data_IF_007845138026
#
_entry.id   IF_007845138026
#
_cell.length_a   1.000
_cell.length_b   1.000
_cell.length_c   1.000
_cell.angle_alpha   90.00
_cell.angle_beta   90.00
_cell.angle_gamma   90.00
#
_symmetry.space_group_name_H-M   'P 1'
#
loop_
_entity.id
_entity.type
_entity.pdbx_description
1 polymer ?
#
# COMPACT_ATOMS: atom_id res chain seq x y z
N UNK A 1 11.39 22.43 -17.96
CA UNK A 1 10.21 22.52 -17.13
C UNK A 1 10.54 21.97 -15.99
N UNK A 2 10.74 22.21 -15.17
CA UNK A 2 10.43 21.79 -13.62
C UNK A 2 9.47 20.41 -13.65
N UNK A 3 10.05 19.01 -13.42
CA UNK A 3 8.96 17.94 -13.45
C UNK A 3 8.40 18.49 -11.97
N UNK A 4 6.94 18.88 -12.02
CA UNK A 4 6.49 18.97 -10.91
C UNK A 4 5.74 17.62 -10.79
N UNK A 5 5.08 17.20 -9.55
CA UNK A 5 4.66 15.83 -8.85
C UNK A 5 3.18 16.52 -9.30
N UNK A 6 2.15 15.37 -10.13
CA UNK A 6 1.11 15.90 -10.26
C UNK A 6 -0.10 15.88 -8.92
N UNK A 7 -0.70 17.18 -9.00
CA UNK A 7 -1.13 17.39 -7.56
C UNK A 7 -2.37 16.13 -7.14
N UNK A 8 -3.00 15.13 -7.77
CA UNK A 8 -3.44 14.00 -7.23
C UNK A 8 -2.54 13.06 -6.63
N UNK A 9 -1.49 13.11 -7.23
CA UNK A 9 -0.02 12.00 -6.56
C UNK A 9 -0.09 13.06 -5.42
N UNK A 10 0.28 13.82 -4.72
CA UNK A 10 0.53 14.33 -3.82
C UNK A 10 -0.22 14.09 -2.37
N UNK A 11 -1.67 14.23 -3.26
CA UNK A 11 -2.77 14.37 -2.08
C UNK A 11 -2.73 12.61 -2.10
N UNK A 12 -2.56 12.07 -3.11
CA UNK A 12 -2.52 10.23 -2.76
C UNK A 12 -1.82 10.04 -1.22
N UNK A 13 -0.30 10.38 -2.06
CA UNK A 13 0.64 10.07 -0.88
C UNK A 13 0.49 10.82 0.38
N UNK A 14 -0.62 11.86 0.53
CA UNK A 14 -0.57 12.40 2.11
C UNK A 14 -2.22 11.41 2.19
N UNK A 15 -2.88 10.86 1.86
CA UNK A 15 -3.97 9.70 2.15
C UNK A 15 -3.46 8.65 2.52
N UNK A 16 -2.41 8.11 1.91
CA UNK A 16 -1.89 7.01 2.30
C UNK A 16 -0.80 6.66 3.46
N UNK A 17 -0.53 8.22 3.71
CA UNK A 17 0.34 8.16 4.87
C UNK A 17 -0.43 8.04 6.00
N UNK A 18 -1.76 8.63 6.29
CA UNK A 18 -2.58 8.09 7.18
C UNK A 18 -3.15 6.30 7.54
N UNK A 19 -2.93 5.69 6.13
CA UNK A 19 -2.80 4.22 6.27
C UNK A 19 -1.75 3.64 6.87
N UNK A 20 -0.36 4.15 6.14
CA UNK A 20 0.51 3.40 6.17
C UNK A 20 1.40 3.79 7.50
N UNK A 21 1.17 4.76 7.91
CA UNK A 21 1.50 4.65 9.59
C UNK A 21 0.69 4.16 10.60
N UNK A 22 -0.43 4.27 10.16
CA UNK A 22 -1.29 3.54 11.17
C UNK A 22 -1.25 2.31 12.27
N UNK A 23 -1.35 2.38 13.10
CA UNK A 23 -0.56 1.50 14.11
C UNK A 23 -0.81 0.21 13.70
N UNK A 24 -1.98 0.02 13.34
CA UNK A 24 -2.67 -1.57 12.82
C UNK A 24 -2.14 -2.16 11.52
N UNK A 25 -1.70 -1.11 11.18
CA UNK A 25 -1.28 -1.43 9.48
C UNK A 25 0.20 -1.54 9.20
N UNK A 26 0.88 -0.59 9.83
CA UNK A 26 2.20 -0.42 9.91
C UNK A 26 3.14 -1.16 9.53
N UNK A 27 3.93 -1.62 8.24
CA UNK A 27 4.86 -3.04 8.63
C UNK A 27 6.06 -2.96 9.45
N UNK A 28 5.79 -3.75 10.52
CA UNK A 28 6.90 -3.25 11.46
C UNK A 28 7.41 -4.54 11.69
N UNK A 29 7.05 -5.69 10.81
CA UNK A 29 7.41 -7.02 11.40
C UNK A 29 9.04 -6.58 11.22
N UNK A 30 9.85 -6.67 10.41
CA UNK A 30 11.25 -6.46 10.59
C UNK A 30 11.06 -5.70 11.75
N UNK A 31 11.18 -4.92 11.67
CA UNK A 31 11.22 -3.81 12.89
C UNK A 31 10.97 -4.17 14.09
N UNK A 32 9.88 -4.60 14.65
CA UNK A 32 10.03 -5.75 15.90
C UNK A 32 10.42 -6.66 16.21
N UNK A 33 11.47 -7.30 15.28
CA UNK A 33 12.49 -8.16 15.61
C UNK A 33 13.91 -7.47 15.54
N UNK A 34 14.10 -6.55 15.15
CA UNK A 34 15.48 -5.86 15.48
C UNK A 34 15.99 -5.39 17.07
N UNK A 35 16.88 -5.88 17.58
CA UNK A 35 17.53 -5.09 18.80
C UNK A 35 17.10 -3.13 18.67
N UNK A 36 16.67 -3.34 20.06
CA UNK A 36 15.97 -1.69 20.18
C UNK A 36 17.07 -0.47 19.72
N UNK A 37 17.96 -1.08 20.24
CA UNK A 37 19.31 0.35 19.39
C UNK A 37 19.36 0.53 17.84
N UNK A 38 18.96 -0.72 16.99
CA UNK A 38 18.92 -0.60 15.53
C UNK A 38 17.42 -0.47 15.23
N UNK A 39 16.30 0.16 15.98
CA UNK A 39 15.53 0.52 15.91
C UNK A 39 15.52 1.48 15.42
N UNK A 40 15.66 2.59 13.83
CA UNK A 40 15.14 4.15 14.05
C UNK A 40 14.09 4.64 14.31
N UNK A 41 13.93 5.68 14.94
CA UNK A 41 12.65 6.39 14.84
C UNK A 41 11.76 6.50 13.81
N UNK A 42 10.29 6.43 13.89
CA UNK A 42 10.06 6.32 12.49
C UNK A 42 9.70 8.10 12.16
N UNK A 43 9.58 8.15 10.73
CA UNK A 43 9.33 9.80 10.40
C UNK A 43 8.17 10.01 10.79
N UNK A 44 8.19 11.71 11.30
CA UNK A 44 6.13 12.05 11.30
C UNK A 44 6.00 12.20 9.68
N UNK A 45 4.50 12.33 9.60
CA UNK A 45 3.73 12.05 8.76
C UNK A 45 4.19 12.95 7.26
N UNK A 46 4.95 14.19 8.19
CA UNK A 46 5.32 15.19 6.97
C UNK A 46 6.50 15.03 6.73
N UNK A 47 7.26 14.62 7.16
CA UNK A 47 8.97 13.33 6.80
C UNK A 47 8.64 12.75 6.10
N UNK A 48 7.48 11.69 5.96
CA UNK A 48 7.56 10.64 4.95
C UNK A 48 6.59 10.89 3.97
N UNK A 49 5.42 11.75 3.82
CA UNK A 49 4.81 12.17 2.58
C UNK A 49 5.97 12.92 1.50
N UNK A 50 6.97 13.80 2.69
CA UNK A 50 7.65 14.86 1.93
C UNK A 50 8.57 13.90 1.23
N UNK A 51 9.49 12.80 2.05
CA UNK A 51 10.31 11.87 0.80
C UNK A 51 9.56 11.15 0.48
N UNK A 52 8.71 9.98 0.53
CA UNK A 52 7.79 9.34 -0.22
C UNK A 52 7.63 9.40 -1.62
N UNK A 53 7.24 11.37 -1.67
CA UNK A 53 6.78 11.64 -2.96
C UNK A 53 7.38 12.13 -3.75
N UNK A 54 9.07 11.92 -3.67
CA UNK A 54 9.96 11.59 -4.67
C UNK A 54 10.24 9.78 -5.18
N UNK A 55 9.13 9.31 -5.01
CA UNK A 55 9.39 7.89 -5.80
C UNK A 55 8.44 8.10 -6.92
N UNK A 56 7.71 9.37 -7.14
CA UNK A 56 7.15 9.75 -8.05
C UNK A 56 8.09 9.97 -9.14
N UNK A 57 8.95 10.80 -8.68
CA UNK A 57 10.41 11.05 -9.40
C UNK A 57 10.65 10.18 -10.61
N UNK A 58 10.89 8.91 -10.32
CA UNK A 58 10.69 7.36 -11.23
C UNK A 58 9.89 7.32 -12.07
N UNK A 59 10.06 7.65 -13.33
CA UNK A 59 8.52 7.30 -14.54
C UNK A 59 8.38 6.10 -14.55
N UNK A 60 9.14 4.76 -13.85
CA UNK A 60 8.76 3.62 -14.13
C UNK A 60 7.78 3.12 -13.21
N UNK A 61 8.75 3.80 -11.54
CA UNK A 61 7.63 3.46 -10.49
C UNK A 61 5.95 4.28 -10.89
N UNK A 62 6.02 5.50 -11.43
CA UNK A 62 4.70 5.69 -12.04
C UNK A 62 3.61 5.30 -12.81
N UNK A 63 4.46 4.63 -13.67
CA UNK A 63 3.72 3.89 -14.78
C UNK A 63 3.56 2.58 -14.27
N UNK A 64 4.37 1.77 -13.12
CA UNK A 64 3.90 0.81 -12.31
C UNK A 64 2.58 1.24 -11.42
N UNK A 65 2.76 2.34 -10.27
CA UNK A 65 1.20 2.41 -9.56
C UNK A 65 -0.08 2.68 -10.96
N UNK A 66 0.23 3.58 -12.17
CA UNK A 66 -1.45 3.46 -13.24
C UNK A 66 -1.40 2.29 -13.26
N UNK A 67 -0.24 1.51 -13.96
CA UNK A 67 -0.80 0.00 -14.19
C UNK A 67 -1.48 -0.70 -12.99
N UNK A 68 -1.07 -0.84 -11.98
CA UNK A 68 -1.74 -1.21 -10.58
C UNK A 68 -2.85 -0.47 -10.28
N UNK A 69 -3.32 0.53 -10.56
CA UNK A 69 -4.76 1.71 -10.81
C UNK A 69 -5.75 0.98 -11.72
N UNK A 70 -4.88 0.73 -12.80
CA UNK A 70 -5.75 0.18 -14.00
C UNK A 70 -6.21 -1.30 -14.52
N UNK A 71 -5.50 -2.40 -13.57
CA UNK A 71 -5.65 -3.42 -13.15
C UNK A 71 -6.78 -3.43 -12.21
N UNK A 72 -6.30 -3.24 -11.01
CA UNK A 72 -7.80 -2.84 -9.92
C UNK A 72 -8.98 -2.46 -10.20
N UNK A 73 -9.17 -1.21 -11.01
CA UNK A 73 -10.18 -0.78 -11.63
C UNK A 73 -11.53 -1.86 -12.31
N UNK A 74 -10.50 -2.99 -12.82
CA UNK A 74 -11.89 -4.12 -13.54
C UNK A 74 -12.34 -5.35 -11.98
N UNK A 75 -11.31 -5.27 -10.78
CA UNK A 75 -11.89 -6.04 -9.86
C UNK A 75 -12.69 -5.29 -8.56
N UNK A 76 -12.95 -3.62 -8.58
CA UNK A 76 -13.51 -3.53 -7.58
C UNK A 76 -14.76 -3.01 -7.74
N UNK A 77 -15.22 -3.10 -8.96
CA UNK A 77 -16.78 -3.56 -9.27
C UNK A 77 -17.24 -4.87 -9.22
N UNK A 78 -16.71 -6.11 -9.33
CA UNK A 78 -17.02 -7.53 -9.80
C UNK A 78 -17.44 -7.98 -7.99
N UNK A 79 -16.96 -7.53 -6.91
CA UNK A 79 -17.45 -7.70 -5.59
C UNK A 79 -18.58 -6.96 -5.01
N UNK A 80 -19.45 -7.18 -4.11
CA UNK A 80 -20.38 -6.57 -3.27
C UNK A 80 -19.55 -6.57 -1.93
N UNK A 81 -19.84 -4.91 -1.45
CA UNK A 81 -18.80 -4.95 -0.61
C UNK A 81 -18.84 -5.54 0.48
N UNK A 82 -20.09 -6.04 1.26
CA UNK A 82 -20.04 -6.85 2.24
C UNK A 82 -19.12 -8.48 2.01
N UNK A 83 -19.83 -8.94 1.02
CA UNK A 83 -18.19 -10.33 0.42
C UNK A 83 -17.20 -9.88 0.63
N UNK A 84 -16.82 -8.74 -0.19
CA UNK A 84 -15.65 -8.41 0.00
C UNK A 84 -14.70 -8.29 1.72
N UNK A 85 -15.92 -8.13 2.57
CA UNK A 85 -15.13 -8.29 4.41
C UNK A 85 -15.57 -9.43 5.21
N UNK A 86 -16.08 -9.96 4.19
CA UNK A 86 -15.65 -11.74 4.58
C UNK A 86 -14.43 -12.46 4.31
N UNK A 87 -12.89 -11.58 4.25
CA UNK A 87 -11.63 -12.44 4.01
C UNK A 87 -11.56 -12.81 5.34
N UNK A 88 -10.73 -13.78 5.68
CA UNK A 88 -9.94 -14.43 6.50
C UNK A 88 -11.41 -15.05 7.88
N UNK A 89 -12.81 -16.00 7.19
CA UNK A 89 -13.87 -16.58 7.54
C UNK A 89 -14.41 -15.48 8.92
N UNK A 90 -14.52 -14.23 8.41
CA UNK A 90 -15.48 -13.33 8.87
C UNK A 90 -16.75 -13.74 8.50
N UNK A 91 -17.90 -13.68 9.36
CA UNK A 91 -18.99 -13.38 9.45
C UNK A 91 -19.34 -12.15 8.70
N UNK A 92 -20.40 -12.02 7.73
CA UNK A 92 -21.31 -10.65 7.05
C UNK A 92 -21.28 -9.67 7.97
N UNK A 93 -20.19 -8.47 7.95
CA UNK A 93 -20.74 -6.99 9.03
C UNK A 93 -22.11 -6.79 8.75
N UNK A 94 -22.88 -6.13 9.34
CA UNK A 94 -23.70 -5.48 9.78
C UNK A 94 -23.70 -4.53 8.98
N UNK A 95 -25.07 -3.40 8.46
CA UNK A 95 -24.93 -2.70 7.30
C UNK A 95 -24.49 -1.83 7.98
N UNK A 96 -24.91 -1.21 9.53
CA UNK A 96 -24.31 0.33 9.83
C UNK A 96 -23.08 0.01 10.57
N UNK A 97 -22.09 -1.42 10.61
CA UNK A 97 -20.62 -1.38 10.86
C UNK A 97 -19.83 -0.12 10.30
N UNK A 98 -18.94 0.31 11.04
CA UNK A 98 -17.94 1.37 10.75
C UNK A 98 -17.41 1.10 9.69
N UNK A 99 -16.70 -0.23 9.75
CA UNK A 99 -15.91 -0.50 8.64
C UNK A 99 -16.35 -0.83 7.18
N UNK A 100 -17.84 -1.38 6.95
CA UNK A 100 -18.33 -1.54 5.82
C UNK A 100 -18.70 0.04 5.58
N UNK A 101 -19.25 1.08 6.67
CA UNK A 101 -19.28 2.25 6.13
C UNK A 101 -17.98 2.93 5.39
N UNK A 102 -16.89 2.55 6.21
CA UNK A 102 -15.65 3.25 6.04
C UNK A 102 -15.25 2.69 4.28
N UNK A 103 -15.32 1.17 4.24
CA UNK A 103 -15.23 0.58 2.77
C UNK A 103 -16.05 1.33 2.18
N UNK A 104 -17.55 1.47 2.06
CA UNK A 104 -18.18 1.89 1.11
C UNK A 104 -17.75 3.15 0.74
N UNK A 105 -17.36 4.17 1.47
CA UNK A 105 -16.86 5.80 1.27
C UNK A 105 -16.22 5.75 0.22
N UNK A 106 -14.75 4.67 0.74
CA UNK A 106 -13.54 5.08 -0.11
C UNK A 106 -14.28 4.10 -1.59
N UNK A 107 -15.42 3.50 -1.35
CA UNK A 107 -15.10 2.35 -2.95
C UNK A 107 -16.46 3.73 -4.03
N UNK A 108 -17.31 4.41 -2.90
CA UNK A 108 -17.89 5.12 -4.05
C UNK A 108 -16.83 6.47 -4.29
N UNK A 109 -15.85 6.58 -3.75
CA UNK A 109 -14.80 7.58 -4.16
C UNK A 109 -13.97 7.04 -5.46
N UNK A 110 -13.88 6.40 -5.13
CA UNK A 110 -13.25 5.31 -6.16
C UNK A 110 -13.60 5.13 -7.40
N UNK A 111 -15.09 4.78 -7.44
CA UNK A 111 -16.12 4.41 -8.69
C UNK A 111 -16.33 6.08 -9.26
N UNK A 112 -16.19 7.01 -8.42
CA UNK A 112 -16.17 8.28 -9.02
C UNK A 112 -15.26 8.64 -9.85
N UNK A 113 -13.99 8.39 -10.15
CA UNK A 113 -13.05 9.03 -11.25
C UNK A 113 -12.61 7.77 -11.40
N UNK A 114 -11.80 7.83 -12.23
CA UNK A 114 -11.11 6.02 -13.00
C UNK A 114 -9.74 6.16 -12.22
N UNK A 115 -9.22 7.68 -12.26
CA UNK A 115 -7.58 8.18 -11.48
C UNK A 115 -8.14 9.24 -10.57
N UNK A 116 -7.68 9.28 -9.47
CA UNK A 116 -8.37 9.22 -8.05
C UNK A 116 -6.97 9.78 -7.36
N UNK A 117 -6.83 10.29 -6.32
CA UNK A 117 -6.08 10.40 -5.31
C UNK A 117 -6.18 9.44 -4.25
N UNK A 118 -7.35 8.79 -4.20
CA UNK A 118 -7.74 7.24 -3.43
C UNK A 118 -7.03 6.22 -3.96
N UNK A 119 -7.05 6.41 -5.22
CA UNK A 119 -6.63 5.46 -6.06
C UNK A 119 -5.09 5.23 -6.24
N UNK A 120 -4.53 6.03 -6.10
CA UNK A 120 -3.02 6.68 -5.59
C UNK A 120 -2.70 6.08 -4.44
N UNK A 121 -3.62 6.14 -3.38
CA UNK A 121 -3.15 5.92 -1.62
C UNK A 121 -3.56 4.12 -1.75
N UNK A 122 -4.49 3.71 -2.16
CA UNK A 122 -4.84 2.55 -2.41
C UNK A 122 -3.66 1.64 -2.96
N UNK A 123 -3.38 1.89 -3.80
CA UNK A 123 -2.02 1.55 -4.40
C UNK A 123 -0.84 1.42 -3.98
N UNK A 124 -0.55 2.30 -2.75
CA UNK A 124 0.47 2.38 -2.58
C UNK A 124 0.17 1.38 -0.56
N UNK A 125 -1.10 1.64 -0.53
CA UNK A 125 -1.42 0.53 0.44
C UNK A 125 -0.92 -0.66 0.34
N UNK A 126 -1.93 -1.24 -0.86
CA UNK A 126 -1.91 -2.39 -1.06
C UNK A 126 -0.36 -2.96 -1.25
N UNK A 127 0.67 -1.82 -1.95
CA UNK A 127 2.54 -2.86 -1.90
C UNK A 127 2.55 -2.36 -0.54
N UNK A 128 2.42 -1.73 0.46
CA UNK A 128 3.11 -1.55 1.60
C UNK A 128 2.35 -3.23 2.31
N UNK A 129 1.26 -3.38 2.03
CA UNK A 129 0.67 -4.63 2.83
C UNK A 129 1.41 -5.96 2.38
N UNK A 130 1.55 -6.16 0.83
CA UNK A 130 2.66 -6.86 0.13
C UNK A 130 3.21 -7.30 0.46
N UNK A 131 4.42 -6.24 1.30
CA UNK A 131 5.60 -5.80 1.79
C UNK A 131 5.75 -6.31 2.42
N UNK A 132 4.86 -6.17 3.68
CA UNK A 132 4.45 -6.66 5.28
C UNK A 132 4.38 -8.35 5.03
N UNK A 133 3.82 -8.91 4.32
CA UNK A 133 3.00 -10.05 4.30
C UNK A 133 4.04 -11.33 4.09
N UNK A 134 5.20 -10.40 2.92
CA UNK A 134 6.08 -11.20 2.45
C UNK A 134 7.45 -11.36 3.20
N UNK A 135 7.48 -10.26 3.78
CA UNK A 135 8.65 -9.99 4.58
C UNK A 135 8.22 -11.02 5.95
N UNK A 136 7.24 -10.85 6.66
CA UNK A 136 7.22 -11.91 7.67
C UNK A 136 7.01 -13.56 6.91
N UNK A 137 6.43 -13.42 5.70
CA UNK A 137 6.57 -14.91 5.54
C UNK A 137 7.99 -15.34 5.28
N UNK A 138 8.80 -14.52 5.07
CA UNK A 138 9.78 -14.69 4.96
C UNK A 138 10.64 -15.10 5.72
N UNK A 139 10.61 -13.77 6.95
CA UNK A 139 11.04 -14.24 8.12
C UNK A 139 10.83 -15.72 8.93
N UNK A 140 9.74 -15.53 9.17
CA UNK A 140 9.00 -16.91 9.68
C UNK A 140 9.32 -18.24 9.01
N UNK A 141 9.98 -18.34 8.30
CA UNK A 141 9.96 -19.12 7.21
C UNK A 141 11.59 -19.55 6.77
N UNK A 142 12.23 -18.91 7.59
CA UNK A 142 14.10 -18.62 7.63
C UNK A 142 14.55 -18.79 6.34
N UNK A 143 13.80 -17.73 5.83
CA UNK A 143 14.30 -17.60 4.01
C UNK A 143 15.12 -16.51 3.88
N UNK A 144 16.59 -16.86 4.03
CA UNK A 144 17.44 -15.78 3.87
C UNK A 144 17.94 -15.91 2.05
N UNK A 145 16.83 -15.81 0.78
CA UNK A 145 17.36 -15.92 -0.18
C UNK A 145 17.21 -14.17 -0.39
N UNK A 146 17.65 -14.29 -1.86
CA UNK A 146 17.84 -12.73 -2.48
C UNK A 146 16.46 -11.78 -2.07
N UNK A 147 15.47 -12.67 -2.50
CA UNK A 147 13.77 -12.27 -2.71
C UNK A 147 13.68 -11.57 -1.45
N UNK A 148 13.80 -12.40 -0.53
CA UNK A 148 13.18 -12.01 0.95
C UNK A 148 14.09 -10.65 1.78
N UNK A 149 15.59 -10.76 1.14
CA UNK A 149 16.01 -9.53 0.92
C UNK A 149 15.70 -8.28 0.52
N UNK A 150 15.38 -8.31 -0.52
CA UNK A 150 14.62 -6.85 -0.99
C UNK A 150 13.43 -6.85 -0.39
N UNK A 151 12.27 -7.92 0.09
CA UNK A 151 11.20 -7.87 0.57
C UNK A 151 11.36 -6.36 2.15
N UNK A 152 12.70 -7.19 3.08
CA UNK A 152 13.59 -6.21 4.08
C UNK A 152 13.87 -4.75 3.73
N UNK A 153 14.64 -4.71 2.41
CA UNK A 153 14.91 -3.48 2.10
C UNK A 153 13.74 -2.51 1.97
N UNK A 154 12.62 -2.98 1.61
CA UNK A 154 11.59 -2.23 0.30
C UNK A 154 11.11 -1.85 2.07
N UNK A 155 11.07 -2.62 2.63
CA UNK A 155 10.46 -2.27 3.69
C UNK A 155 10.98 -1.18 4.91
N UNK A 156 12.08 -1.25 4.73
CA UNK A 156 13.02 -0.31 5.58
C UNK A 156 12.94 0.92 4.75
N UNK A 157 13.19 1.14 3.56
CA UNK A 157 13.29 2.36 2.74
C UNK A 157 11.74 3.09 2.64
N UNK A 158 10.57 2.03 3.07
CA UNK A 158 9.00 2.45 2.90
C UNK A 158 9.17 3.28 4.30
N UNK A 159 9.57 2.30 5.49
CA UNK A 159 8.97 3.03 6.73
C UNK A 159 9.71 4.24 7.16
N UNK A 160 11.28 4.45 6.37
CA UNK A 160 11.73 5.80 6.32
C UNK A 160 11.42 6.98 5.63
N UNK A 161 10.49 6.68 4.61
CA UNK A 161 9.97 7.67 3.86
C UNK A 161 11.10 7.90 2.45
N UNK A 162 11.96 6.90 2.30
CA UNK A 162 12.60 6.84 1.24
C UNK A 162 11.92 6.70 -0.07
N UNK A 163 11.57 7.24 -0.95
CA UNK A 163 10.80 7.05 -1.81
C UNK A 163 12.03 7.06 -2.75
N UNK A 164 12.67 7.36 -3.28
CA UNK A 164 13.77 7.60 -4.28
C UNK A 164 14.10 6.38 -4.53
N UNK A 165 14.41 5.24 -3.38
CA UNK A 165 15.65 4.20 -3.01
C UNK A 165 14.20 2.97 -3.12
N UNK A 166 13.28 3.57 -2.23
CA UNK A 166 12.12 2.30 -2.64
C UNK A 166 11.55 2.28 -3.70
N UNK A 167 11.07 3.05 -4.92
CA UNK A 167 10.79 3.22 -6.13
C UNK A 167 11.57 2.49 -7.05
N UNK A 168 13.18 2.71 -6.93
CA UNK A 168 14.13 1.49 -7.34
C UNK A 168 14.46 0.68 -7.41
N UNK A 169 14.11 0.19 -5.69
CA UNK A 169 14.20 -1.43 -5.70
C UNK A 169 12.83 -2.08 -5.94
N UNK A 170 11.92 -1.44 -5.89
CA UNK A 170 10.34 -2.06 -6.31
C UNK A 170 10.34 -2.76 -7.61
N UNK A 171 10.84 -1.49 -8.71
CA UNK A 171 11.21 -1.87 -9.65
C UNK A 171 12.18 -2.85 -10.55
N UNK A 172 13.20 -2.92 -9.54
CA UNK A 172 14.38 -3.62 -9.41
C UNK A 172 13.54 -5.50 -9.38
N UNK A 173 12.76 -5.51 -8.01
CA UNK A 173 12.12 -6.67 -7.78
C UNK A 173 11.48 -7.08 -8.52
N UNK A 174 10.29 -6.23 -9.51
CA UNK A 174 9.51 -6.42 -10.42
C UNK A 174 10.12 -7.21 -11.44
N UNK A 175 11.26 -6.10 -12.20
CA UNK A 175 12.16 -6.74 -13.31
C UNK A 175 12.59 -8.39 -12.95
N UNK A 176 13.20 -8.54 -12.09
CA UNK A 176 14.56 -9.28 -11.83
C UNK A 176 13.12 -10.95 -11.46
N UNK A 177 12.86 -10.97 -10.32
CA UNK A 177 11.87 -11.87 -9.65
C UNK A 177 10.39 -11.82 -10.24
N UNK A 178 9.56 -11.03 -10.38
CA UNK A 178 8.25 -10.82 -11.07
C UNK A 178 7.83 -10.55 -12.81
N UNK A 179 9.05 -10.80 -13.47
CA UNK A 179 9.09 -10.56 -14.75
C UNK A 179 7.97 -9.59 -14.89
N UNK A 180 8.21 -8.30 -14.53
CA UNK A 180 7.33 -6.90 -14.61
C UNK A 180 5.47 -7.42 -14.45
N UNK A 181 5.15 -8.75 -13.61
CA UNK A 181 3.71 -8.99 -13.60
C UNK A 181 3.51 -8.19 -12.24
N UNK A 182 4.57 -7.47 -10.88
CA UNK A 182 3.38 -6.88 -10.58
C UNK A 182 2.53 -6.45 -10.18
N UNK A 183 2.37 -5.04 -11.40
CA UNK A 183 1.07 -4.51 -11.82
C UNK A 183 -0.15 -5.09 -11.61
N UNK A 184 -0.32 -6.69 -11.95
CA UNK A 184 -1.11 -7.48 -12.37
C UNK A 184 -1.45 -8.37 -10.97
N UNK A 185 -0.50 -8.71 -9.94
CA UNK A 185 -0.38 -9.22 -9.00
C UNK A 185 -0.89 -8.29 -7.53
N UNK A 186 -0.40 -6.96 -8.04
CA UNK A 186 -1.17 -6.21 -6.95
C UNK A 186 -2.69 -5.38 -7.40
N UNK A 187 -2.22 -5.08 -8.71
CA UNK A 187 -4.11 -4.76 -9.16
C UNK A 187 -5.04 -5.55 -9.06
N UNK A 188 -4.85 -6.69 -9.32
CA UNK A 188 -5.95 -7.93 -9.14
C UNK A 188 -6.28 -8.01 -7.20
N UNK A 189 -5.72 -7.26 -6.39
CA UNK A 189 -5.67 -7.96 -5.15
C UNK A 189 -6.35 -6.22 -4.27
N UNK A 190 -6.57 -5.29 -5.13
CA UNK A 190 -6.69 -3.77 -4.46
C UNK A 190 -8.32 -3.80 -3.78
N UNK A 191 -9.11 -4.54 -4.47
CA UNK A 191 -10.29 -4.82 -3.55
C UNK A 191 -10.23 -5.31 -2.07
N UNK A 192 -9.51 -6.97 -1.95
CA UNK A 192 -8.95 -7.32 -1.41
C UNK A 192 -8.05 -6.28 0.08
N UNK A 193 -6.90 -5.89 -0.84
CA UNK A 193 -6.57 -4.35 0.19
C UNK A 193 -7.63 -3.23 0.74
N UNK A 194 -8.40 -2.69 0.08
CA UNK A 194 -9.40 -2.11 1.01
C UNK A 194 -9.87 -3.16 1.89
N UNK A 195 -10.49 -4.17 1.60
CA UNK A 195 -11.38 -4.31 2.43
C UNK A 195 -10.25 -4.47 4.33
N UNK A 196 -9.05 -5.18 3.87
CA UNK A 196 -8.55 -5.57 4.74
C UNK A 196 -8.16 -4.15 5.24
N UNK A 197 -7.99 -3.25 4.65
CA UNK A 197 -7.59 -1.66 5.36
C UNK A 197 -9.07 -1.03 5.95
N UNK A 198 -10.00 -1.30 5.75
CA UNK A 198 -11.32 -0.96 6.01
C UNK A 198 -11.31 -1.82 7.73
N UNK A 199 -11.13 -2.92 7.58
CA UNK A 199 -10.93 -4.13 8.78
C UNK A 199 -9.96 -2.88 10.21
N UNK A 200 -8.68 -3.19 9.39
CA UNK A 200 -7.54 -2.60 10.34
C UNK A 200 -7.77 -1.09 10.51
N UNK A 201 -8.21 -0.18 9.97
CA UNK A 201 -7.58 0.85 10.06
C UNK A 201 -8.71 2.45 9.38
N UNK A 202 -9.79 1.66 9.90
CA UNK A 202 -11.05 2.44 9.15
C UNK A 202 -11.27 3.74 9.82
N UNK A 203 -10.50 4.25 10.95
CA UNK A 203 -10.36 5.37 11.33
C UNK A 203 -9.69 6.35 11.00
N UNK A 204 -8.36 6.00 9.99
CA UNK A 204 -7.59 6.43 9.22
C UNK A 204 -7.94 8.07 8.19
N UNK A 205 -7.74 9.00 7.94
CA UNK A 205 -8.18 9.68 6.61
C UNK A 205 -8.58 9.12 5.68
N UNK A 206 -7.99 8.22 4.61
CA UNK A 206 -8.31 7.63 3.61
C UNK A 206 -9.53 7.51 3.39
N UNK A 207 -10.35 7.24 4.66
CA UNK A 207 -11.54 6.81 5.35
C UNK A 207 -12.81 7.71 4.96
N UNK A 208 -12.36 8.95 5.24
CA UNK A 208 -13.47 10.07 5.32
C UNK A 208 -12.91 11.19 4.62
#
# INVERSE_FOLDING_TARGET
>A
MKNSIPNIVTEGVSLASGLVLHEKIIPTYLRSKLPSEMVEPLPTEKQWIKGFSKAFKNKNFSKLIDSIIENGRETIWKTEPQKALQYGDNLEPPANEPRLIAYINVRKKLCASERGSHWVALAIGAISRMIAVNASSGFDADQWNEVTLFWFELERQYLAGNGKEFAQTLINLDKNYFNNQLASMVGGKLNHALAELSVNAFDAKFFW
#
